data_IF_984033002336
#
_entry.id   IF_984033002336
#
_cell.length_a   1.000
_cell.length_b   1.000
_cell.length_c   1.000
_cell.angle_alpha   90.00
_cell.angle_beta   90.00
_cell.angle_gamma   90.00
#
_symmetry.space_group_name_H-M   'P 1'
#
loop_
_entity.id
_entity.type
_entity.pdbx_description
1 polymer ?
#
# COMPACT_ATOMS: atom_id res chain seq x y z
N UNK A 1 4.49 1.12 16.37
CA UNK A 1 3.19 1.89 15.78
C UNK A 1 4.27 2.34 14.62
N UNK A 2 5.46 2.45 14.31
CA UNK A 2 6.57 2.63 13.24
C UNK A 2 6.59 1.61 12.44
N UNK A 3 6.66 0.52 13.37
CA UNK A 3 6.35 -0.74 12.08
C UNK A 3 5.83 -1.29 10.90
N UNK A 4 4.66 -1.04 11.23
CA UNK A 4 3.71 -1.69 10.56
C UNK A 4 3.28 -0.84 9.64
N UNK A 5 3.74 0.50 9.40
CA UNK A 5 3.58 1.75 8.03
C UNK A 5 4.57 1.16 7.02
N UNK A 6 5.70 0.79 6.92
CA UNK A 6 7.09 0.30 6.43
C UNK A 6 6.40 -0.80 5.94
N UNK A 7 5.76 -1.77 5.66
CA UNK A 7 5.25 -2.54 4.69
C UNK A 7 3.89 -2.63 3.39
N UNK A 8 4.45 -1.93 2.87
CA UNK A 8 3.60 -2.04 1.27
C UNK A 8 2.48 -2.52 1.39
N UNK A 9 1.86 -3.14 2.42
CA UNK A 9 0.87 -4.09 2.20
C UNK A 9 -0.25 -3.61 3.49
N UNK A 10 -1.67 -3.69 3.12
CA UNK A 10 -2.54 -3.36 4.59
C UNK A 10 -2.49 -4.34 5.33
N UNK A 11 -2.32 -4.39 6.86
CA UNK A 11 -2.62 -5.13 7.49
C UNK A 11 -3.72 -6.17 7.39
N UNK A 12 -3.14 -7.40 7.50
CA UNK A 12 -4.81 -8.47 7.52
C UNK A 12 -5.73 -8.17 8.91
N UNK A 13 -6.69 -8.78 9.05
CA UNK A 13 -7.55 -8.24 10.06
C UNK A 13 -7.20 -8.78 11.15
N UNK A 14 -6.65 -9.95 11.30
CA UNK A 14 -5.81 -10.38 12.22
C UNK A 14 -4.46 -10.27 13.07
N UNK A 15 -3.92 -9.33 11.75
CA UNK A 15 -2.80 -8.05 12.35
C UNK A 15 -3.49 -6.94 12.74
N UNK A 16 -4.17 -5.98 12.54
CA UNK A 16 -5.24 -4.80 13.05
C UNK A 16 -5.42 -5.50 14.71
N UNK A 17 -6.38 -6.82 14.69
CA UNK A 17 -6.58 -7.15 16.09
C UNK A 17 -5.74 -7.37 16.97
N UNK A 18 -4.39 -8.01 16.34
CA UNK A 18 -3.45 -7.72 17.59
C UNK A 18 -2.43 -6.61 17.73
N UNK A 19 -2.54 -6.08 16.85
CA UNK A 19 -1.84 -4.57 17.41
C UNK A 19 -2.78 -3.79 18.36
N UNK A 20 -4.36 -3.68 17.89
CA UNK A 20 -4.94 -2.96 19.06
C UNK A 20 -4.88 -3.92 20.20
N UNK A 21 -4.73 -5.08 20.84
CA UNK A 21 -4.27 -5.66 21.69
C UNK A 21 -3.04 -5.42 22.31
N UNK A 22 -1.69 -5.70 22.07
CA UNK A 22 -0.60 -4.82 21.98
C UNK A 22 -0.73 -3.28 22.18
N UNK A 23 -1.06 -2.58 21.47
CA UNK A 23 -1.87 -0.86 22.21
C UNK A 23 -2.20 -0.34 23.41
N UNK A 24 -3.57 -1.25 23.29
CA UNK A 24 -4.25 -1.41 25.02
C UNK A 24 -3.42 -1.93 26.28
N UNK A 25 -2.62 -3.08 26.17
CA UNK A 25 -1.81 -3.65 26.78
C UNK A 25 -0.56 -2.59 27.55
N UNK A 26 -0.33 -2.08 26.49
CA UNK A 26 0.37 -1.04 26.29
C UNK A 26 0.41 0.42 27.56
N UNK A 27 -0.78 1.05 27.12
CA UNK A 27 -1.67 1.62 27.88
C UNK A 27 -2.94 1.26 28.57
N UNK A 28 -2.60 0.32 29.20
CA UNK A 28 -3.45 -0.28 30.59
C UNK A 28 -4.62 -0.35 30.55
N UNK A 29 -5.30 -0.25 28.82
CA UNK A 29 -6.52 -0.10 28.75
C UNK A 29 -7.43 -1.19 28.09
N UNK A 30 -6.57 -2.47 28.61
CA UNK A 30 -7.17 -3.54 27.86
C UNK A 30 -8.58 -4.17 28.17
N UNK A 31 -9.49 -4.63 27.28
CA UNK A 31 -10.66 -5.82 27.97
C UNK A 31 -10.59 -6.46 27.97
N UNK A 32 -10.78 -7.21 29.04
CA UNK A 32 -10.96 -8.26 29.26
C UNK A 32 -10.94 -9.53 28.53
N UNK A 33 -11.94 -9.55 27.53
CA UNK A 33 -12.36 -10.61 26.71
C UNK A 33 -11.21 -10.44 25.38
N UNK A 34 -10.43 -9.52 25.45
CA UNK A 34 -8.99 -9.56 25.07
C UNK A 34 -8.16 -10.74 25.20
N UNK A 35 -7.87 -10.94 26.16
CA UNK A 35 -6.93 -11.56 26.95
C UNK A 35 -6.71 -12.45 26.85
N UNK A 36 -7.82 -13.56 26.58
CA UNK A 36 -7.58 -15.32 26.52
C UNK A 36 -6.91 -15.03 24.92
N UNK A 37 -7.76 -14.60 23.91
CA UNK A 37 -7.11 -14.54 22.53
C UNK A 37 -5.73 -13.86 22.07
N UNK A 38 -5.40 -13.44 23.38
CA UNK A 38 -4.22 -11.94 22.84
C UNK A 38 -4.76 -11.34 21.36
N UNK A 39 -5.62 -11.25 21.84
CA UNK A 39 -6.04 -9.92 20.38
C UNK A 39 -7.19 -9.34 20.60
N UNK A 40 -8.01 -8.50 19.10
CA UNK A 40 -9.46 -7.53 19.99
C UNK A 40 -10.19 -9.04 19.07
N UNK A 41 -11.40 -8.26 19.78
CA UNK A 41 -12.87 -9.05 19.42
C UNK A 41 -12.96 -8.52 17.75
N UNK A 42 -14.02 -9.69 17.10
CA UNK A 42 -14.19 -9.22 15.92
C UNK A 42 -15.24 -7.83 15.67
N UNK A 43 -16.26 -8.42 16.60
CA UNK A 43 -17.07 -7.26 16.61
C UNK A 43 -16.34 -5.43 16.34
N UNK A 44 -15.19 -6.07 17.46
CA UNK A 44 -14.61 -4.63 16.93
C UNK A 44 -13.82 -4.21 15.97
N UNK A 45 -13.40 -5.01 15.66
CA UNK A 45 -12.66 -4.32 14.38
C UNK A 45 -13.73 -4.21 12.94
N UNK A 46 -14.85 -4.52 13.10
CA UNK A 46 -15.88 -4.43 12.10
C UNK A 46 -16.67 -2.85 12.52
N UNK A 47 -16.66 -2.41 13.77
CA UNK A 47 -17.18 -1.47 14.31
C UNK A 47 -15.83 -0.24 13.96
N UNK A 48 -14.71 -0.90 14.52
CA UNK A 48 -13.40 0.08 14.15
C UNK A 48 -13.43 0.51 12.56
N UNK A 49 -13.38 -0.48 11.48
CA UNK A 49 -13.34 0.10 10.36
C UNK A 49 -14.64 0.64 9.95
N UNK A 50 -15.78 0.47 10.00
CA UNK A 50 -17.46 1.03 10.08
C UNK A 50 -17.50 2.86 10.18
N UNK A 51 -16.53 2.87 11.54
CA UNK A 51 -16.42 4.03 11.78
C UNK A 51 -15.69 5.08 11.52
N UNK A 52 -14.64 4.73 11.15
CA UNK A 52 -13.16 5.67 9.90
C UNK A 52 -13.77 5.50 8.88
N UNK A 53 -14.23 7.01 8.47
CA UNK A 53 -15.22 7.98 7.21
C UNK A 53 -14.31 7.54 6.08
N UNK A 54 -12.88 7.49 5.99
CA UNK A 54 -12.18 7.04 5.06
C UNK A 54 -11.40 5.42 5.43
N UNK A 55 -11.38 4.17 5.11
CA UNK A 55 -10.93 3.43 5.47
C UNK A 55 -9.81 3.52 4.61
N UNK A 56 -8.77 4.17 4.45
CA UNK A 56 -7.57 3.81 3.54
C UNK A 56 -7.40 2.19 3.45
N UNK A 57 -7.66 1.58 3.74
CA UNK A 57 -7.66 0.05 2.81
C UNK A 57 -8.07 0.82 1.28
N UNK A 58 -6.64 1.10 0.98
CA UNK A 58 -6.02 1.43 -0.33
C UNK A 58 -6.17 -0.03 -0.89
N UNK A 59 -6.92 -0.76 -1.19
CA UNK A 59 -6.38 -1.64 -2.70
C UNK A 59 -4.77 -1.20 -2.72
N UNK A 60 -3.98 -1.72 -1.88
CA UNK A 60 -2.31 -1.67 -2.71
C UNK A 60 -3.09 -2.39 -3.98
N UNK A 61 -2.97 -1.38 -4.93
CA UNK A 61 -2.35 -1.38 -6.59
C UNK A 61 -1.65 -2.84 -6.53
N UNK A 62 -1.42 -3.73 -7.04
CA UNK A 62 -0.46 -4.84 -7.12
C UNK A 62 0.50 -4.49 -7.88
N UNK A 63 1.30 -3.30 -7.74
CA UNK A 63 2.50 -2.98 -7.24
C UNK A 63 3.18 -4.64 -6.56
N UNK A 64 3.04 -5.71 -7.38
CA UNK A 64 3.41 -7.00 -7.42
C UNK A 64 5.05 -6.79 -6.33
N UNK A 65 5.17 -7.50 -5.76
CA UNK A 65 6.44 -7.07 -4.86
C UNK A 65 7.55 -7.14 -5.71
N UNK A 66 7.54 -7.65 -6.91
CA UNK A 66 8.38 -7.18 -8.01
C UNK A 66 8.75 -5.79 -8.48
N UNK A 67 7.43 -5.14 -8.67
CA UNK A 67 7.45 -3.77 -8.86
C UNK A 67 7.68 -2.96 -7.54
N UNK A 68 7.97 -3.25 -6.73
CA UNK A 68 8.39 -2.35 -5.92
C UNK A 68 10.40 -2.68 -5.07
N UNK A 69 10.72 -3.94 -5.49
CA UNK A 69 11.78 -4.14 -5.80
C UNK A 69 12.55 -3.68 -6.79
N UNK A 70 12.08 -3.73 -7.83
CA UNK A 70 12.16 -3.17 -9.17
C UNK A 70 12.38 -1.55 -9.01
N UNK A 71 11.76 -0.95 -8.40
CA UNK A 71 11.68 0.40 -8.13
C UNK A 71 13.13 0.77 -6.94
N UNK A 72 13.95 0.98 -7.86
CA UNK A 72 15.54 1.38 -7.22
C UNK A 72 16.14 2.07 -7.84
N UNK A 73 17.19 2.39 -7.53
CA UNK A 73 18.02 3.25 -8.06
C UNK A 73 18.48 3.40 -9.16
N UNK A 74 18.57 2.45 -9.95
CA UNK A 74 19.54 1.38 -10.97
C UNK A 74 18.92 1.87 -11.64
N UNK A 75 17.74 1.26 -11.75
CA UNK A 75 15.99 1.14 -12.63
C UNK A 75 15.90 2.30 -13.08
N UNK A 76 15.25 3.43 -12.22
CA UNK A 76 14.93 4.81 -12.43
C UNK A 76 15.90 5.70 -13.69
N UNK A 77 17.35 5.58 -12.76
CA UNK A 77 18.28 6.03 -14.12
C UNK A 77 18.29 5.45 -15.53
N UNK A 78 18.60 4.34 -15.47
CA UNK A 78 18.14 3.33 -16.67
C UNK A 78 16.89 3.86 -17.82
N UNK A 79 15.43 3.75 -16.41
CA UNK A 79 14.38 4.30 -17.56
C UNK A 79 14.91 6.02 -17.87
N UNK A 80 15.06 6.65 -17.09
CA UNK A 80 15.22 8.25 -17.74
C UNK A 80 16.20 8.32 -18.47
N UNK A 81 17.22 7.32 -18.77
CA UNK A 81 18.44 7.49 -19.87
C UNK A 81 17.99 6.87 -21.20
N UNK A 82 16.72 5.94 -21.21
CA UNK A 82 16.27 5.82 -21.75
C UNK A 82 15.03 6.82 -22.47
N UNK A 83 14.63 7.42 -22.18
CA UNK A 83 13.41 7.99 -22.04
C UNK A 83 14.15 9.45 -22.87
N UNK A 84 15.46 10.12 -22.42
CA UNK A 84 15.69 11.15 -22.66
C UNK A 84 16.66 10.88 -24.25
N UNK A 85 16.80 9.51 -24.56
CA UNK A 85 17.11 8.77 -25.61
C UNK A 85 16.31 8.48 -27.03
N UNK A 86 15.11 8.48 -26.37
CA UNK A 86 14.14 8.69 -26.80
C UNK A 86 13.18 9.96 -27.65
N UNK A 87 13.61 10.52 -26.70
CA UNK A 87 12.70 11.82 -26.92
C UNK A 87 14.38 12.90 -27.44
N UNK A 88 15.30 12.79 -27.58
CA UNK A 88 16.08 13.12 -28.03
C UNK A 88 16.38 12.54 -29.76
N UNK A 89 16.24 11.21 -30.27
CA UNK A 89 15.79 10.89 -31.52
C UNK A 89 15.01 11.61 -32.41
N UNK A 90 13.72 12.08 -31.95
CA UNK A 90 12.46 12.60 -32.74
C UNK A 90 12.00 13.68 -31.37
N UNK A 91 11.65 14.69 -32.26
CA UNK A 91 10.73 15.77 -31.99
C UNK A 91 9.53 15.17 -31.70
N UNK A 92 9.00 15.68 -30.32
CA UNK A 92 7.80 14.90 -29.85
C UNK A 92 6.96 16.43 -29.57
N UNK A 93 5.72 16.79 -29.85
CA UNK A 93 5.10 17.46 -29.46
C UNK A 93 4.18 17.48 -27.96
N UNK A 94 3.96 18.38 -26.73
CA UNK A 94 3.30 18.06 -26.14
C UNK A 94 1.95 17.29 -26.08
N UNK A 95 1.21 17.12 -27.60
CA UNK A 95 0.10 16.24 -28.00
C UNK A 95 0.28 15.32 -28.28
N UNK A 96 1.71 14.69 -28.22
CA UNK A 96 2.03 13.54 -29.21
C UNK A 96 2.52 12.55 -27.84
N UNK A 97 2.70 12.90 -26.47
CA UNK A 97 3.30 12.10 -25.39
C UNK A 97 1.91 12.10 -24.42
N UNK A 98 1.69 10.72 -24.49
CA UNK A 98 0.40 9.73 -23.97
C UNK A 98 0.77 8.94 -22.21
N UNK A 99 0.32 9.70 -21.09
CA UNK A 99 0.50 8.56 -20.14
C UNK A 99 -0.63 7.94 -20.33
N UNK A 100 0.00 6.15 -20.16
CA UNK A 100 -0.86 4.96 -20.12
C UNK A 100 -0.75 4.09 -19.24
N UNK A 101 -1.23 4.51 -18.21
CA UNK A 101 -1.51 4.02 -16.75
C UNK A 101 -2.04 3.27 -16.35
N UNK A 102 -3.33 3.75 -16.97
CA UNK A 102 -4.75 3.20 -16.36
C UNK A 102 -5.58 2.69 -17.35
N UNK A 103 -5.23 2.48 -18.52
CA UNK A 103 -6.08 1.55 -20.04
C UNK A 103 -5.05 1.31 -20.94
N UNK A 104 -5.40 -0.84 -20.19
CA UNK A 104 -4.82 -2.18 -20.59
C UNK A 104 -5.21 -1.84 -22.59
N UNK A 105 -3.80 -1.23 -22.75
CA UNK A 105 -3.99 -1.42 -24.67
C UNK A 105 -3.93 -3.06 -25.03
N UNK A 106 -5.24 -3.30 -25.52
CA UNK A 106 -5.49 -4.94 -25.68
C UNK A 106 -5.07 -4.35 -27.39
N UNK A 107 -4.07 -5.42 -27.98
CA UNK A 107 -3.77 -5.04 -29.21
C UNK A 107 -4.74 -7.03 -29.79
N UNK A 108 -5.68 -6.46 -30.38
CA UNK A 108 -6.08 -7.64 -31.11
C UNK A 108 -5.51 -8.13 -32.08
#
# INVERSE_FOLDING_TARGET
>A
MIRCADIYFGLATKEVRKLAFELTTKYNMRPAPWVENKMAAEEWVRSFINRTPSPSVRLALATSFSRATSFNKTNVVAFYENLQTVLDRHIYEPQDIYNVDETSVQVK
#
